data_IF_023387655755
#
_entry.id   IF_023387655755
#
_cell.length_a   1.000
_cell.length_b   1.000
_cell.length_c   1.000
_cell.angle_alpha   90.00
_cell.angle_beta   90.00
_cell.angle_gamma   90.00
#
_symmetry.space_group_name_H-M   'P 1'
#
loop_
_entity.id
_entity.type
_entity.pdbx_description
1 polymer ?
#
# COMPACT_ATOMS: atom_id res chain seq x y z
N UNK A 1 -8.99 66.92 21.69
CA UNK A 1 -9.14 66.50 23.65
C UNK A 1 -9.25 64.81 23.37
N UNK A 2 -8.75 64.41 24.77
CA UNK A 2 -8.31 63.13 24.70
C UNK A 2 -9.54 62.61 25.23
N UNK A 3 -10.02 61.58 24.79
CA UNK A 3 -11.08 60.74 24.97
C UNK A 3 -11.36 60.75 26.54
N UNK A 4 -12.57 61.18 26.92
CA UNK A 4 -12.79 60.91 28.81
C UNK A 4 -13.07 59.54 29.12
N UNK A 5 -12.63 58.88 30.37
CA UNK A 5 -12.52 57.53 30.98
C UNK A 5 -13.85 57.27 30.80
N UNK A 6 -15.08 57.68 31.04
CA UNK A 6 -16.20 57.28 30.72
C UNK A 6 -16.44 57.22 29.12
N UNK A 7 -16.25 57.90 28.18
CA UNK A 7 -16.12 57.74 26.83
C UNK A 7 -15.24 56.31 26.08
N UNK A 8 -14.07 56.09 26.96
CA UNK A 8 -13.52 54.88 26.43
C UNK A 8 -14.03 53.62 27.32
N UNK A 9 -14.44 53.85 28.48
CA UNK A 9 -15.76 52.93 29.16
C UNK A 9 -16.32 52.22 28.35
N UNK A 10 -17.39 53.50 27.73
CA UNK A 10 -18.47 52.85 26.55
C UNK A 10 -18.41 52.29 25.80
N UNK A 11 -16.96 52.61 24.76
CA UNK A 11 -16.26 51.96 23.95
C UNK A 11 -16.04 50.99 24.05
N UNK A 12 -15.48 50.16 25.56
CA UNK A 12 -15.37 48.80 25.66
C UNK A 12 -15.87 48.23 26.07
N UNK A 13 -17.23 48.58 26.98
CA UNK A 13 -18.18 47.79 27.15
C UNK A 13 -18.85 46.84 26.07
N UNK A 14 -19.22 47.24 25.44
CA UNK A 14 -19.75 46.34 24.10
C UNK A 14 -19.03 45.51 23.96
N UNK A 15 -17.51 45.93 23.75
CA UNK A 15 -16.25 44.97 22.79
C UNK A 15 -16.30 43.82 23.78
N UNK A 16 -16.12 43.92 25.45
CA UNK A 16 -16.18 42.79 26.01
C UNK A 16 -17.05 42.33 26.01
N UNK A 17 -18.41 42.98 25.93
CA UNK A 17 -19.64 41.84 26.12
C UNK A 17 -19.54 41.11 24.79
N UNK A 18 -19.11 41.75 23.64
CA UNK A 18 -19.47 40.53 22.39
C UNK A 18 -17.90 39.21 22.68
N UNK A 19 -17.31 40.25 23.23
CA UNK A 19 -16.05 38.30 23.44
C UNK A 19 -16.68 37.74 24.72
N UNK A 20 -17.25 38.11 25.41
CA UNK A 20 -17.70 36.99 26.62
C UNK A 20 -18.84 36.50 25.85
N UNK A 21 -19.68 36.53 24.84
CA UNK A 21 -20.74 35.97 24.10
C UNK A 21 -19.89 34.94 23.64
N UNK A 22 -19.15 35.69 22.63
CA UNK A 22 -18.02 34.37 21.65
C UNK A 22 -17.39 33.32 22.40
N UNK A 23 -16.53 33.50 23.48
CA UNK A 23 -16.25 32.91 24.11
C UNK A 23 -16.88 31.98 24.98
N UNK A 24 -18.11 32.13 25.44
CA UNK A 24 -19.05 31.22 25.52
C UNK A 24 -19.73 29.94 24.74
N UNK A 25 -19.96 31.00 23.13
CA UNK A 25 -20.55 30.43 22.30
C UNK A 25 -19.08 29.11 21.75
N UNK A 26 -17.93 29.47 21.69
CA UNK A 26 -16.71 28.67 21.65
C UNK A 26 -17.04 27.70 22.59
N UNK A 27 -16.98 27.94 23.59
CA UNK A 27 -16.87 27.22 24.94
C UNK A 27 -18.04 25.47 25.28
N UNK A 28 -19.30 26.70 24.47
CA UNK A 28 -20.69 25.51 24.30
C UNK A 28 -19.98 24.58 23.24
N UNK A 29 -19.15 25.05 21.82
CA UNK A 29 -19.28 24.38 20.69
C UNK A 29 -18.02 23.24 21.25
N UNK A 30 -17.06 23.94 22.18
CA UNK A 30 -15.78 22.60 22.49
C UNK A 30 -16.59 21.31 22.97
N UNK A 31 -17.08 22.07 23.99
CA UNK A 31 -18.17 20.98 24.87
C UNK A 31 -18.98 19.87 24.43
N UNK A 32 -19.05 20.20 23.20
CA UNK A 32 -20.15 19.41 22.20
C UNK A 32 -18.93 18.71 21.70
N UNK A 33 -18.51 19.34 21.20
CA UNK A 33 -16.93 18.01 20.11
C UNK A 33 -16.77 17.21 21.15
N UNK A 34 -16.21 17.69 22.45
CA UNK A 34 -15.18 16.97 23.52
C UNK A 34 -16.29 15.63 23.80
N UNK A 35 -17.58 16.01 24.22
CA UNK A 35 -18.94 15.00 24.26
C UNK A 35 -18.90 14.00 23.22
N UNK A 36 -19.07 14.50 21.80
CA UNK A 36 -19.03 13.65 20.79
C UNK A 36 -17.74 12.60 20.57
N UNK A 37 -16.67 13.35 20.76
CA UNK A 37 -15.15 12.29 20.81
C UNK A 37 -15.20 11.85 21.42
N UNK A 38 -15.46 12.17 23.24
CA UNK A 38 -15.63 10.84 24.11
C UNK A 38 -16.97 9.83 23.70
N UNK A 39 -17.70 9.97 23.17
CA UNK A 39 -19.12 8.76 22.65
C UNK A 39 -18.24 8.09 21.50
N UNK A 40 -17.79 8.95 21.24
CA UNK A 40 -17.13 8.09 19.49
C UNK A 40 -15.37 6.99 20.02
N UNK A 41 -14.94 7.63 21.26
CA UNK A 41 -13.85 7.30 22.01
C UNK A 41 -14.18 6.14 22.53
N UNK A 42 -15.59 5.87 23.47
CA UNK A 42 -16.42 4.95 23.81
C UNK A 42 -16.45 4.01 23.07
N UNK A 43 -16.92 4.25 21.60
CA UNK A 43 -17.36 3.36 20.58
C UNK A 43 -16.13 2.72 19.85
N UNK A 44 -14.85 3.54 20.32
CA UNK A 44 -13.68 3.03 19.65
C UNK A 44 -13.44 2.21 20.12
N UNK A 45 -13.38 1.68 21.79
CA UNK A 45 -12.47 1.15 22.60
C UNK A 45 -13.15 0.39 22.55
N UNK A 46 -14.45 -0.20 21.93
CA UNK A 46 -15.69 -1.35 21.97
C UNK A 46 -16.58 -1.86 22.97
N UNK A 47 -16.69 -0.69 23.75
CA UNK A 47 -17.34 -0.06 24.61
C UNK A 47 -19.26 0.16 24.11
N UNK A 48 -19.30 -0.06 22.43
CA UNK A 48 -20.39 -0.21 22.29
C UNK A 48 -21.59 -0.84 22.73
N UNK A 49 -23.01 -0.40 22.48
CA UNK A 49 -24.17 -1.10 23.55
C UNK A 49 -24.52 -2.02 22.43
N UNK A 50 -24.40 -1.92 21.55
CA UNK A 50 -25.21 -2.77 20.30
C UNK A 50 -24.59 -4.45 20.16
N UNK A 51 -25.01 -4.82 19.13
CA UNK A 51 -24.72 -6.14 18.57
C UNK A 51 -23.31 -6.08 18.17
N UNK A 52 -22.64 -7.38 18.15
CA UNK A 52 -21.58 -7.27 17.37
C UNK A 52 -21.41 -7.11 15.63
N UNK A 53 -20.40 -6.19 15.21
CA UNK A 53 -20.35 -5.52 13.91
C UNK A 53 -19.31 -7.22 13.21
N UNK A 54 -19.94 -7.69 12.42
CA UNK A 54 -18.57 -8.42 11.61
C UNK A 54 -18.05 -7.82 9.90
N UNK A 55 -17.38 -6.77 10.54
CA UNK A 55 -16.55 -6.19 9.77
C UNK A 55 -16.19 -6.80 7.90
N UNK A 56 -15.74 -8.18 8.40
CA UNK A 56 -14.94 -8.96 7.56
C UNK A 56 -15.94 -9.51 6.63
N UNK A 57 -17.86 -9.54 6.96
CA UNK A 57 -18.87 -10.41 6.47
C UNK A 57 -18.95 -10.43 5.11
N UNK A 58 -18.93 -11.38 4.10
CA UNK A 58 -18.97 -10.79 2.58
C UNK A 58 -20.56 -10.76 2.21
N UNK A 59 -21.54 -10.41 2.23
CA UNK A 59 -22.64 -10.12 2.22
C UNK A 59 -22.98 -9.70 0.50
N UNK A 60 -24.04 -10.22 0.03
CA UNK A 60 -24.66 -9.90 -1.42
C UNK A 60 -24.56 -8.76 -1.86
N UNK A 61 -24.28 -7.40 -1.46
CA UNK A 61 -24.17 -6.42 -1.80
C UNK A 61 -22.31 -6.37 -2.27
N UNK A 62 -21.52 -6.75 -1.67
CA UNK A 62 -20.40 -7.06 -1.96
C UNK A 62 -19.52 -8.30 -2.67
N UNK A 63 -20.31 -9.30 -2.94
CA UNK A 63 -20.38 -11.25 -2.95
C UNK A 63 -19.20 -10.71 -4.67
N UNK A 64 -20.17 -9.86 -5.11
CA UNK A 64 -19.39 -9.74 -6.59
C UNK A 64 -17.82 -8.93 -6.76
N UNK A 65 -18.03 -8.08 -5.95
CA UNK A 65 -16.89 -7.19 -5.76
C UNK A 65 -15.22 -8.38 -5.54
N UNK A 66 -16.01 -8.85 -4.19
CA UNK A 66 -14.78 -9.73 -3.81
C UNK A 66 -14.37 -11.01 -4.91
N UNK A 67 -15.54 -11.50 -5.72
CA UNK A 67 -15.47 -11.97 -6.70
C UNK A 67 -14.20 -12.21 -7.71
N UNK A 68 -14.78 -10.75 -8.44
CA UNK A 68 -13.57 -10.14 -9.19
C UNK A 68 -12.42 -10.23 -8.61
N UNK A 69 -12.24 -9.52 -7.44
CA UNK A 69 -11.14 -9.51 -7.09
C UNK A 69 -10.15 -11.23 -6.01
N UNK A 70 -10.49 -11.99 -6.30
CA UNK A 70 -9.98 -13.44 -6.55
C UNK A 70 -9.91 -13.55 -7.71
N UNK A 71 -10.71 -13.62 -8.93
CA UNK A 71 -10.61 -13.55 -9.92
C UNK A 71 -8.84 -12.78 -10.77
N UNK A 72 -8.98 -11.55 -10.20
CA UNK A 72 -7.77 -10.56 -10.53
C UNK A 72 -6.56 -11.32 -9.58
N UNK A 73 -6.77 -11.81 -8.57
CA UNK A 73 -5.67 -11.92 -7.98
C UNK A 73 -5.04 -13.39 -8.79
N UNK A 74 -6.04 -14.34 -8.99
CA UNK A 74 -5.61 -15.41 -9.79
C UNK A 74 -4.93 -15.42 -10.97
N UNK A 75 -5.70 -13.93 -11.83
CA UNK A 75 -4.94 -13.73 -12.87
C UNK A 75 -3.54 -12.93 -12.83
N UNK A 76 -2.94 -12.12 -11.67
CA UNK A 76 -2.26 -11.46 -11.05
C UNK A 76 -0.90 -12.70 -10.59
N UNK A 77 -1.26 -14.18 -9.87
CA UNK A 77 -0.19 -14.63 -9.63
C UNK A 77 0.72 -15.31 -10.75
N UNK A 78 0.07 -15.14 -12.13
CA UNK A 78 0.75 -16.16 -13.25
C UNK A 78 1.65 -15.02 -13.81
N UNK A 79 1.43 -13.61 -13.48
CA UNK A 79 2.31 -12.47 -13.90
C UNK A 79 3.15 -11.97 -13.03
N UNK A 80 4.70 -11.50 -13.74
CA UNK A 80 5.12 -10.67 -13.06
C UNK A 80 5.03 -9.90 -12.38
N UNK A 81 5.42 -9.01 -11.40
CA UNK A 81 5.39 -7.76 -11.23
C UNK A 81 6.76 -6.71 -11.68
N UNK A 82 5.89 -5.66 -12.14
CA UNK A 82 6.56 -4.66 -12.78
C UNK A 82 7.90 -4.56 -12.07
N UNK A 83 8.53 -4.42 -11.56
CA UNK A 83 9.72 -4.34 -10.76
C UNK A 83 11.19 -5.50 -10.89
N UNK A 84 10.15 -6.88 -10.76
CA UNK A 84 10.36 -7.93 -11.37
C UNK A 84 10.89 -8.20 -12.33
N UNK A 85 10.01 -7.50 -13.71
CA UNK A 85 10.01 -7.87 -14.74
C UNK A 85 11.60 -6.27 -15.24
N UNK A 86 11.64 -5.30 -14.49
CA UNK A 86 12.93 -4.67 -14.84
C UNK A 86 14.21 -5.61 -14.40
N UNK A 87 13.93 -5.75 -13.18
CA UNK A 87 15.03 -6.60 -12.57
C UNK A 87 15.57 -7.78 -13.95
N UNK A 88 14.65 -8.62 -14.64
CA UNK A 88 15.14 -9.60 -15.26
C UNK A 88 15.75 -9.27 -16.43
N UNK A 89 14.54 -8.00 -17.22
CA UNK A 89 15.18 -7.50 -18.27
C UNK A 89 16.72 -6.78 -17.95
N UNK A 90 17.31 -6.42 -16.81
CA UNK A 90 18.72 -5.29 -16.54
C UNK A 90 19.57 -6.84 -16.66
N UNK A 91 19.60 -8.08 -15.71
CA UNK A 91 19.55 -9.39 -15.66
C UNK A 91 20.24 -9.92 -17.50
N UNK A 92 19.33 -10.10 -18.12
CA UNK A 92 19.30 -10.13 -19.39
C UNK A 92 20.16 -9.30 -20.49
N UNK A 93 19.83 -8.21 -20.23
CA UNK A 93 21.04 -7.25 -20.94
C UNK A 93 22.49 -6.84 -20.35
N UNK A 94 22.41 -7.38 -18.89
CA UNK A 94 24.03 -6.97 -19.03
C UNK A 94 24.51 -8.84 -19.21
N UNK A 95 24.27 -9.91 -19.09
CA UNK A 95 24.43 -11.17 -19.88
C UNK A 95 25.02 -10.56 -21.45
N UNK A 96 23.98 -10.09 -22.11
CA UNK A 96 24.52 -9.97 -23.38
C UNK A 96 25.43 -9.21 -23.95
N UNK A 97 25.14 -8.17 -22.80
CA UNK A 97 26.91 -6.65 -22.90
C UNK A 97 27.77 -7.69 -22.50
N UNK A 98 28.02 -8.82 -21.69
CA UNK A 98 29.27 -9.48 -21.36
C UNK A 98 29.18 -10.05 -22.88
N UNK A 99 28.71 -11.16 -23.64
CA UNK A 99 28.60 -11.82 -24.53
C UNK A 99 29.53 -10.68 -25.56
N UNK A 100 28.23 -9.29 -26.43
CA UNK A 100 29.22 -8.60 -26.90
C UNK A 100 30.88 -7.77 -26.76
N UNK A 101 30.95 -8.12 -25.65
CA UNK A 101 32.20 -7.36 -24.92
C UNK A 101 33.49 -8.47 -25.38
N UNK A 102 32.96 -10.15 -24.87
CA UNK A 102 33.68 -10.71 -25.46
C UNK A 102 33.97 -11.22 -26.33
N UNK A 103 32.92 -10.84 -27.71
CA UNK A 103 33.18 -10.84 -28.92
C UNK A 103 34.06 -9.70 -29.65
N UNK A 104 33.83 -8.38 -29.24
CA UNK A 104 34.32 -7.09 -29.50
C UNK A 104 36.21 -7.54 -29.00
N UNK A 105 36.09 -8.13 -28.22
CA UNK A 105 37.69 -8.48 -27.30
C UNK A 105 38.56 -9.41 -28.22
N UNK A 106 37.20 -10.58 -28.88
CA UNK A 106 38.03 -11.65 -29.46
C UNK A 106 38.26 -11.28 -31.31
N UNK A 107 37.37 -10.92 -31.29
CA UNK A 107 37.57 -10.03 -33.15
C UNK A 107 38.81 -8.83 -32.84
N UNK A 108 39.33 -8.26 -31.64
CA UNK A 108 40.40 -7.58 -31.75
C UNK A 108 41.15 -8.21 -31.59
N UNK A 109 41.63 -8.92 -31.24
CA UNK A 109 43.50 -10.29 -30.81
C UNK A 109 42.68 -11.08 -31.74
N UNK A 110 41.90 -11.39 -32.64
CA UNK A 110 41.99 -11.54 -34.11
C UNK A 110 42.87 -10.72 -34.94
N UNK A 111 42.77 -9.59 -34.82
CA UNK A 111 43.66 -8.22 -36.05
C UNK A 111 44.62 -8.87 -35.96
N UNK A 112 45.36 -7.63 -37.08
CA UNK A 112 46.67 -8.32 -38.05
C UNK A 112 47.99 -7.93 -37.31
N UNK A 113 47.41 -6.67 -36.54
CA UNK A 113 48.81 -5.52 -36.09
C UNK A 113 48.32 -5.05 -34.49
N UNK A 114 48.81 -6.42 -34.28
CA UNK A 114 48.81 -6.19 -32.01
C UNK A 114 50.31 -6.65 -31.65
N UNK A 115 50.48 -5.40 -30.68
CA UNK A 115 51.92 -6.04 -29.76
C UNK A 115 51.25 -7.10 -28.97
N UNK A 116 52.54 -7.89 -28.64
CA UNK A 116 52.99 -8.90 -27.71
C UNK A 116 52.30 -8.76 -26.09
N UNK A 117 52.25 -7.51 -25.82
CA UNK A 117 51.40 -6.76 -24.35
C UNK A 117 50.28 -6.66 -24.63
N UNK A 118 49.87 -5.86 -25.32
CA UNK A 118 48.24 -6.00 -26.09
C UNK A 118 47.75 -7.27 -26.47
N UNK A 119 48.31 -8.19 -27.00
CA UNK A 119 47.69 -9.39 -27.52
C UNK A 119 47.18 -10.52 -26.25
N UNK A 120 48.23 -10.22 -25.11
CA UNK A 120 48.54 -10.98 -23.49
C UNK A 120 47.27 -10.40 -22.79
N UNK A 121 47.18 -8.87 -22.70
CA UNK A 121 46.08 -8.34 -22.20
C UNK A 121 44.84 -9.07 -22.79
N UNK A 122 44.47 -9.09 -24.21
CA UNK A 122 43.05 -9.49 -24.56
C UNK A 122 42.70 -10.80 -24.40
N UNK A 123 44.11 -11.60 -24.67
CA UNK A 123 43.72 -12.81 -23.68
C UNK A 123 42.77 -13.06 -22.42
N UNK A 124 43.96 -12.88 -22.07
CA UNK A 124 43.80 -12.09 -20.54
C UNK A 124 41.73 -11.68 -20.28
N UNK A 125 41.07 -10.28 -20.80
CA UNK A 125 40.03 -10.19 -20.97
C UNK A 125 39.04 -11.18 -21.41
N UNK A 126 39.16 -12.11 -23.02
CA UNK A 126 38.19 -12.57 -23.33
C UNK A 126 38.32 -14.16 -22.15
N UNK A 127 39.23 -14.31 -21.78
CA UNK A 127 39.43 -15.47 -20.50
C UNK A 127 38.17 -15.19 -19.33
N UNK A 128 39.05 -14.10 -18.65
CA UNK A 128 37.97 -13.56 -17.94
C UNK A 128 36.61 -13.06 -17.77
N UNK A 129 36.22 -13.00 -19.08
CA UNK A 129 34.61 -12.52 -19.38
C UNK A 129 34.26 -13.92 -19.57
N UNK A 130 34.89 -14.47 -20.54
CA UNK A 130 34.28 -16.32 -20.68
C UNK A 130 33.80 -16.95 -19.24
N UNK A 131 34.62 -16.82 -18.50
CA UNK A 131 34.23 -17.38 -17.16
C UNK A 131 32.80 -16.20 -16.78
N UNK A 132 32.77 -15.47 -16.62
CA UNK A 132 31.79 -13.91 -16.40
C UNK A 132 30.88 -14.72 -17.39
N UNK A 133 30.95 -14.89 -18.05
CA UNK A 133 29.45 -15.36 -18.83
C UNK A 133 29.21 -16.87 -18.63
N UNK A 134 30.26 -18.05 -17.99
CA UNK A 134 29.52 -19.32 -17.96
C UNK A 134 29.52 -18.85 -16.48
N UNK A 135 29.32 -18.53 -15.26
CA UNK A 135 28.85 -18.15 -14.18
C UNK A 135 27.57 -17.52 -14.34
N UNK A 136 26.96 -16.87 -15.46
CA UNK A 136 25.35 -16.06 -15.20
C UNK A 136 24.40 -16.78 -16.37
N UNK A 137 25.36 -17.77 -17.44
CA UNK A 137 24.25 -18.22 -18.63
C UNK A 137 23.11 -18.96 -17.84
N UNK A 138 23.40 -19.82 -16.97
CA UNK A 138 21.79 -20.59 -16.49
C UNK A 138 20.93 -19.62 -15.95
N UNK A 139 21.57 -18.41 -15.16
CA UNK A 139 20.41 -17.28 -14.61
C UNK A 139 20.11 -16.60 -15.43
N UNK A 140 20.37 -16.14 -16.40
CA UNK A 140 20.03 -15.32 -17.06
C UNK A 140 18.94 -15.89 -18.71
N UNK A 141 19.59 -17.46 -18.43
CA UNK A 141 18.66 -18.47 -19.12
C UNK A 141 17.23 -18.25 -18.56
N UNK A 142 17.44 -18.58 -17.30
CA UNK A 142 16.16 -18.38 -16.66
C UNK A 142 15.09 -17.45 -16.28
N UNK A 143 15.71 -16.15 -16.60
CA UNK A 143 15.33 -14.88 -16.50
C UNK A 143 14.82 -14.47 -17.67
N UNK A 144 15.55 -15.27 -19.64
CA UNK A 144 14.54 -15.25 -20.25
C UNK A 144 13.31 -16.11 -20.24
N UNK A 145 13.31 -17.38 -20.06
CA UNK A 145 12.18 -18.68 -19.80
C UNK A 145 11.08 -17.56 -18.97
N UNK A 146 11.47 -17.11 -17.85
CA UNK A 146 10.54 -16.28 -16.68
C UNK A 146 9.62 -15.38 -17.72
N UNK A 147 10.45 -14.06 -18.30
CA UNK A 147 10.11 -13.28 -18.96
C UNK A 147 9.25 -13.36 -20.27
N UNK A 148 9.58 -14.27 -20.90
CA UNK A 148 8.63 -15.36 -22.28
C UNK A 148 7.68 -15.72 -21.39
N UNK A 149 7.24 -16.57 -20.22
CA UNK A 149 6.21 -17.24 -19.66
C UNK A 149 5.27 -15.77 -19.50
N UNK A 150 6.15 -14.60 -18.80
CA UNK A 150 4.54 -13.79 -18.23
C UNK A 150 4.42 -13.00 -19.71
N UNK A 151 5.07 -12.84 -20.45
CA UNK A 151 4.40 -12.22 -21.65
C UNK A 151 3.61 -13.45 -22.39
N UNK A 152 3.72 -14.42 -22.37
CA UNK A 152 2.17 -15.57 -22.89
C UNK A 152 0.87 -15.05 -22.11
N UNK A 153 1.48 -15.30 -20.45
CA UNK A 153 0.50 -15.25 -20.01
C UNK A 153 -0.41 -13.83 -19.98
N UNK A 154 0.36 -12.23 -19.89
CA UNK A 154 -0.14 -11.07 -20.09
C UNK A 154 -0.92 -11.12 -21.25
N UNK A 155 -0.75 -11.99 -22.18
CA UNK A 155 -1.68 -11.53 -24.14
C UNK A 155 -2.84 -12.33 -23.95
N UNK A 156 -3.31 -13.71 -22.46
CA UNK A 156 -4.48 -14.55 -22.86
C UNK A 156 -5.53 -13.12 -22.38
N UNK A 157 -6.34 -13.02 -23.03
CA UNK A 157 -7.72 -12.02 -22.88
C UNK A 157 -8.51 -11.62 -21.62
N UNK A 158 -8.47 -13.13 -20.89
CA UNK A 158 -9.31 -13.52 -19.63
C UNK A 158 -8.63 -12.86 -18.43
N UNK A 159 -7.20 -13.03 -18.46
CA UNK A 159 -6.62 -12.55 -17.93
C UNK A 159 -6.00 -10.85 -17.30
N UNK A 160 -6.20 -10.17 -18.86
CA UNK A 160 -6.12 -8.86 -18.70
C UNK A 160 -7.76 -8.27 -17.91
N UNK A 161 -8.53 -9.12 -18.91
CA UNK A 161 -10.01 -8.26 -18.51
C UNK A 161 -10.37 -8.88 -17.02
N UNK A 162 -9.83 -9.90 -16.16
CA UNK A 162 -9.56 -9.79 -14.94
C UNK A 162 -8.97 -9.04 -13.53
N UNK A 163 -7.87 -8.71 -14.72
CA UNK A 163 -7.00 -7.54 -13.80
C UNK A 163 -7.72 -6.12 -13.91
N UNK A 164 -8.01 -5.84 -14.81
CA UNK A 164 -9.01 -4.69 -15.22
C UNK A 164 -10.32 -4.37 -13.93
N UNK A 165 -10.96 -5.63 -14.25
CA UNK A 165 -12.02 -5.66 -13.40
C UNK A 165 -11.51 -5.91 -11.99
N UNK A 166 -10.36 -6.33 -11.62
CA UNK A 166 -10.12 -6.46 -10.01
C UNK A 166 -9.32 -4.77 -9.88
N UNK A 167 -8.85 -4.25 -10.56
CA UNK A 167 -8.47 -2.43 -10.25
C UNK A 167 -9.55 -2.17 -9.90
N UNK A 168 -10.86 -2.18 -10.59
CA UNK A 168 -12.09 -1.34 -10.30
C UNK A 168 -12.67 -2.10 -9.34
N UNK A 169 -12.63 -2.89 -8.80
CA UNK A 169 -13.12 -3.84 -7.59
C UNK A 169 -12.31 -3.24 -6.54
N UNK A 170 -10.91 -2.97 -6.30
CA UNK A 170 -10.24 -2.52 -5.71
C UNK A 170 -10.30 -0.87 -5.01
N UNK A 171 -11.62 -0.20 -5.40
CA UNK A 171 -12.10 1.04 -5.81
C UNK A 171 -13.01 0.63 -4.75
N UNK A 172 -14.16 -0.52 -5.33
CA UNK A 172 -15.15 -0.28 -4.73
C UNK A 172 -15.03 -1.22 -3.44
N UNK A 173 -14.38 -2.50 -3.02
CA UNK A 173 -14.14 -2.72 -1.49
C UNK A 173 -13.32 -1.54 -0.91
N UNK A 174 -13.21 -0.73 -0.99
CA UNK A 174 -12.32 0.53 -0.18
C UNK A 174 -13.76 1.63 0.28
N UNK A 175 -14.34 1.51 -0.68
CA UNK A 175 -15.95 2.19 -0.45
C UNK A 175 -17.14 1.85 0.09
N UNK A 176 -16.71 0.57 -0.24
CA UNK A 176 -17.97 -0.43 0.88
C UNK A 176 -16.79 -0.46 1.81
N UNK A 177 -15.58 -0.87 2.52
CA UNK A 177 -15.17 -0.94 3.72
C UNK A 177 -15.72 0.56 4.65
N UNK A 178 -15.28 1.42 3.70
CA UNK A 178 -15.64 3.23 4.39
C UNK A 178 -16.99 3.08 4.61
N UNK A 179 -18.37 2.81 3.90
CA UNK A 179 -19.66 2.87 4.10
C UNK A 179 -20.01 2.08 5.44
N UNK A 180 -19.26 0.73 5.35
CA UNK A 180 -19.54 -0.08 6.44
C UNK A 180 -18.98 0.42 8.01
N UNK A 181 -17.77 0.81 8.13
CA UNK A 181 -17.29 1.71 9.28
C UNK A 181 -18.36 2.79 9.50
N UNK A 182 -18.49 3.55 8.87
CA UNK A 182 -19.65 4.68 8.92
C UNK A 182 -21.05 4.19 9.68
N UNK A 183 -21.86 3.09 9.01
CA UNK A 183 -22.70 2.42 9.76
C UNK A 183 -22.46 2.32 10.61
N UNK A 184 -21.36 1.15 11.05
CA UNK A 184 -21.16 1.05 12.12
C UNK A 184 -20.84 1.63 13.65
N UNK A 185 -20.02 2.91 12.63
CA UNK A 185 -19.83 4.34 14.13
C UNK A 185 -21.04 4.78 14.44
N UNK A 186 -22.46 4.65 13.24
CA UNK A 186 -23.29 5.90 13.29
C UNK A 186 -24.30 4.72 14.14
N UNK A 187 -24.39 3.63 14.55
CA UNK A 187 -25.37 2.70 15.29
C UNK A 187 -24.77 2.40 16.46
N UNK A 188 -23.75 2.74 16.82
CA UNK A 188 -22.99 2.32 18.04
C UNK A 188 -22.57 0.74 18.39
N UNK A 189 -22.47 -0.04 17.62
CA UNK A 189 -22.17 -1.29 17.22
C UNK A 189 -20.85 -1.38 17.67
N UNK A 190 -20.40 -3.11 18.39
CA UNK A 190 -19.09 -3.25 18.79
C UNK A 190 -18.34 -4.14 17.86
N UNK A 191 -17.25 -3.43 17.98
CA UNK A 191 -16.63 -3.51 16.51
C UNK A 191 -15.42 -4.62 17.14
N UNK A 192 -14.94 -5.33 15.89
CA UNK A 192 -14.49 -6.38 16.09
C UNK A 192 -13.16 -6.64 17.17
N UNK A 193 -12.66 -7.31 17.55
CA UNK A 193 -11.28 -7.02 18.44
C UNK A 193 -9.91 -6.95 17.90
N UNK A 194 -10.16 -7.30 16.59
CA UNK A 194 -8.73 -7.20 15.65
C UNK A 194 -8.69 -5.79 15.11
N UNK A 195 -10.08 -5.19 15.15
CA UNK A 195 -10.31 -3.67 14.57
C UNK A 195 -9.37 -2.97 15.37
N UNK A 196 -9.87 -3.44 17.10
CA UNK A 196 -10.13 -2.00 17.69
C UNK A 196 -8.14 -2.30 18.12
N UNK A 197 -7.42 -3.77 18.03
CA UNK A 197 -5.69 -3.96 18.01
C UNK A 197 -5.12 -3.13 17.30
N UNK A 198 -5.70 -3.31 16.00
CA UNK A 198 -5.00 -2.99 14.63
C UNK A 198 -5.31 -1.96 14.33
N UNK A 199 -5.86 -0.61 14.72
CA UNK A 199 -6.21 0.88 14.25
C UNK A 199 -6.09 1.38 15.92
N UNK A 200 -6.04 1.02 16.93
CA UNK A 200 -5.87 1.58 18.47
C UNK A 200 -6.93 2.56 18.57
N UNK A 201 -6.58 3.81 19.11
CA UNK A 201 -7.65 4.58 19.67
C UNK A 201 -7.19 6.01 19.00
N UNK A 202 -7.96 6.93 18.57
CA UNK A 202 -8.05 8.31 17.84
C UNK A 202 -7.29 9.30 18.96
N UNK A 203 -6.07 9.39 18.54
CA UNK A 203 -4.59 9.92 19.20
C UNK A 203 -4.77 11.60 18.66
N UNK A 204 -5.50 12.22 17.74
CA UNK A 204 -5.10 13.36 16.88
C UNK A 204 -6.34 13.79 17.23
N UNK A 205 -6.83 15.47 17.36
CA UNK A 205 -7.74 15.80 16.65
C UNK A 205 -8.61 16.10 15.41
N UNK A 206 -7.48 15.51 14.46
CA UNK A 206 -8.19 15.30 13.25
C UNK A 206 -8.43 13.85 12.89
N UNK A 207 -9.48 12.92 12.83
CA UNK A 207 -9.79 11.94 12.96
C UNK A 207 -9.35 11.07 11.41
N UNK A 208 -8.78 11.51 10.16
CA UNK A 208 -8.88 11.38 8.90
C UNK A 208 -7.67 10.45 8.52
N UNK A 209 -6.71 10.77 9.30
CA UNK A 209 -5.77 9.14 8.89
C UNK A 209 -6.04 8.35 9.69
N UNK A 210 -6.57 8.36 11.04
CA UNK A 210 -7.27 6.88 11.32
C UNK A 210 -8.27 6.65 10.53
N UNK A 211 -8.92 7.20 10.20
CA UNK A 211 -10.20 6.54 9.57
C UNK A 211 -9.53 6.03 8.00
N UNK A 212 -9.18 6.89 7.44
CA UNK A 212 -7.96 6.18 5.96
C UNK A 212 -7.63 4.84 6.61
N UNK A 213 -6.37 4.82 7.36
CA UNK A 213 -6.16 3.44 7.51
C UNK A 213 -7.09 2.29 8.39
N UNK A 214 -8.16 2.87 9.11
CA UNK A 214 -9.28 1.96 9.70
C UNK A 214 -10.19 1.56 8.29
N UNK A 215 -10.31 2.10 7.15
CA UNK A 215 -10.76 1.53 6.34
C UNK A 215 -9.58 0.68 5.15
N UNK A 216 -8.46 1.22 4.96
CA UNK A 216 -7.71 0.66 4.09
C UNK A 216 -7.27 -1.00 5.37
N UNK A 217 -7.50 -1.03 6.51
CA UNK A 217 -7.54 -2.38 6.86
C UNK A 217 -8.85 -3.04 7.16
N UNK A 218 -9.68 -2.63 6.95
CA UNK A 218 -11.01 -3.35 6.41
C UNK A 218 -11.00 -3.79 5.00
N UNK A 219 -10.61 -3.11 4.18
CA UNK A 219 -10.74 -3.57 2.41
C UNK A 219 -9.80 -4.41 2.59
N UNK A 220 -8.43 -4.21 3.28
CA UNK A 220 -7.63 -4.90 3.33
C UNK A 220 -7.66 -6.64 3.41
N UNK A 221 -8.63 -6.87 4.70
CA UNK A 221 -8.69 -7.83 5.08
C UNK A 221 -9.74 -8.60 4.03
N UNK A 222 -10.51 -7.69 3.70
CA UNK A 222 -11.92 -8.27 2.65
C UNK A 222 -10.91 -8.51 1.34
N UNK A 223 -10.51 -7.70 0.65
CA UNK A 223 -9.55 -8.59 -0.15
C UNK A 223 -8.77 -9.50 0.06
N UNK A 224 -7.75 -9.94 0.80
CA UNK A 224 -7.11 -10.67 0.78
C UNK A 224 -7.76 -12.03 1.63
N UNK A 225 -8.94 -11.98 2.31
CA UNK A 225 -9.85 -12.75 2.95
C UNK A 225 -9.07 -13.01 4.25
N UNK A 226 -8.45 -11.83 5.29
CA UNK A 226 -7.67 -12.29 6.38
C UNK A 226 -8.94 -12.33 7.34
N UNK A 227 -9.13 -13.41 8.18
CA UNK A 227 -9.86 -13.79 8.74
C UNK A 227 -9.45 -13.73 10.70
N UNK A 228 -8.01 -13.60 10.95
CA UNK A 228 -7.34 -13.95 12.10
C UNK A 228 -7.85 -12.62 13.34
N UNK A 229 -8.60 -13.19 14.17
CA UNK A 229 -8.60 -12.06 14.98
C UNK A 229 -7.56 -12.06 16.13
N UNK A 230 -6.20 -11.98 15.72
CA UNK A 230 -5.29 -11.28 16.54
C UNK A 230 -4.34 -10.23 15.71
N UNK A 231 -3.88 -10.86 14.30
CA UNK A 231 -3.24 -10.29 13.74
C UNK A 231 -4.06 -9.71 13.07
N UNK A 232 -4.45 -8.29 12.62
CA UNK A 232 -5.02 -7.45 11.66
C UNK A 232 -5.36 -7.47 10.29
N UNK A 233 -3.50 -7.70 9.78
CA UNK A 233 -2.98 -8.04 8.79
C UNK A 233 -3.03 -9.30 8.48
N UNK A 234 -2.81 -10.25 8.97
CA UNK A 234 -2.85 -11.63 8.92
C UNK A 234 -1.43 -11.98 9.07
N UNK A 235 -0.78 -13.26 8.32
CA UNK A 235 0.74 -13.32 8.06
C UNK A 235 1.42 -12.26 7.15
N UNK A 236 2.40 -12.05 7.57
CA UNK A 236 3.26 -10.86 6.33
C UNK A 236 3.23 -11.64 5.12
N UNK A 237 3.11 -11.28 3.84
CA UNK A 237 3.53 -11.76 2.75
C UNK A 237 4.76 -11.73 2.55
N UNK A 238 5.15 -12.44 1.78
CA UNK A 238 6.61 -12.78 0.87
C UNK A 238 6.49 -12.44 -0.40
N UNK A 239 7.57 -11.83 -0.89
CA UNK A 239 7.85 -11.45 -2.25
C UNK A 239 8.32 -12.44 -3.29
N UNK A 240 9.01 -13.28 -2.60
CA UNK A 240 9.94 -14.40 -2.85
C UNK A 240 9.50 -15.25 -4.62
N UNK A 241 8.49 -14.97 -4.54
CA UNK A 241 7.65 -15.72 -6.05
C UNK A 241 7.90 -14.65 -7.38
N UNK A 242 7.99 -13.53 -6.84
CA UNK A 242 7.82 -12.60 -7.90
C UNK A 242 6.61 -12.13 -8.90
N UNK A 243 5.92 -13.04 -8.38
CA UNK A 243 4.27 -12.80 -9.25
C UNK A 243 3.62 -11.12 -8.74
N UNK A 244 3.24 -10.44 -9.48
CA UNK A 244 2.14 -9.22 -9.40
C UNK A 244 0.78 -9.39 -8.14
N UNK A 245 0.21 -10.58 -7.93
CA UNK A 245 -0.39 -10.93 -7.13
C UNK A 245 0.50 -10.61 -5.50
N UNK A 246 1.08 -11.33 -4.88
CA UNK A 246 2.22 -11.54 -3.87
C UNK A 246 2.92 -10.05 -3.50
N UNK A 247 3.34 -9.65 -4.56
CA UNK A 247 4.21 -8.23 -4.31
C UNK A 247 3.07 -7.07 -4.14
N UNK A 248 2.05 -7.12 -4.29
CA UNK A 248 1.50 -6.22 -4.61
C UNK A 248 0.77 -6.07 -3.18
N UNK A 249 0.32 -7.48 -2.28
CA UNK A 249 0.08 -7.44 -1.61
C UNK A 249 1.04 -7.34 0.08
N UNK A 250 1.89 -7.66 -0.32
CA UNK A 250 3.52 -7.04 0.10
C UNK A 250 3.68 -5.20 0.48
N UNK A 251 3.34 -4.72 -1.02
CA UNK A 251 2.87 -3.40 -0.67
C UNK A 251 2.32 -2.86 0.29
N UNK A 252 1.08 -3.00 -0.45
CA UNK A 252 -0.17 -2.75 0.42
C UNK A 252 -0.29 -3.16 2.61
N UNK A 253 0.33 -4.45 2.17
CA UNK A 253 0.86 -5.02 3.50
C UNK A 253 1.59 -3.75 4.48
N UNK A 254 2.79 -3.75 3.75
CA UNK A 254 4.06 -2.60 4.28
C UNK A 254 3.25 -0.90 4.33
N UNK A 255 2.49 -0.66 2.97
CA UNK A 255 1.97 1.22 3.67
C UNK A 255 0.98 1.09 4.79
N UNK A 256 0.18 -0.10 4.88
CA UNK A 256 -1.27 0.59 6.28
C UNK A 256 -0.38 -0.55 7.78
N UNK A 257 0.97 -1.42 7.16
CA UNK A 257 1.11 -1.54 8.59
C UNK A 257 1.86 -0.18 8.99
N UNK A 258 2.71 0.54 8.36
CA UNK A 258 3.37 1.97 8.25
C UNK A 258 2.68 2.59 8.70
N UNK A 259 0.71 3.09 8.33
CA UNK A 259 0.13 3.72 8.57
C UNK A 259 -0.63 3.32 9.99
N UNK A 260 -0.78 2.50 9.76
CA UNK A 260 -0.86 1.88 11.63
C UNK A 260 -0.35 1.95 12.57
N UNK A 261 1.10 1.77 12.25
CA UNK A 261 2.33 2.37 12.77
C UNK A 261 2.51 3.79 13.58
N UNK A 262 1.94 4.46 12.65
CA UNK A 262 2.22 6.06 12.35
C UNK A 262 0.55 6.20 13.68
N UNK A 263 -0.04 5.79 13.74
CA UNK A 263 -1.46 5.91 14.38
C UNK A 263 -0.92 5.98 16.10
N UNK A 264 -0.16 4.78 16.57
CA UNK A 264 0.30 4.76 18.05
C UNK A 264 1.30 6.00 18.65
N UNK A 265 1.10 5.97 19.64
CA UNK A 265 1.48 7.61 20.55
C UNK A 265 2.73 6.78 20.73
#
# INVERSE_FOLDING_TARGET
MAPTEKERLDAVEPVVAELVTATQELAAELGRVSARLLVLERRLAGAGSGPDEDLDRVDDEIAHVVAALRAAWDAEQELLADSVRVELRNEVADFEELKARRANASTRLSGRRITRIERDALEHEVHQLGWKIGAREADAATAVRRLEADRHASEESWRREAVIAGEKAREEIRDAARRRLDRALAADTRLPVWFRVGTGEITNPDPTPWLRAATGLVAYRLEYGVTDPVSPLGEVPSTASGSAAWVRRAEVYADLAEQLRALRP
#
